data_IF_130025368089
#
_entry.id   IF_130025368089
#
_cell.length_a   1.000
_cell.length_b   1.000
_cell.length_c   1.000
_cell.angle_alpha   90.00
_cell.angle_beta   90.00
_cell.angle_gamma   90.00
#
_symmetry.space_group_name_H-M   'P 1'
#
loop_
_entity.id
_entity.type
_entity.pdbx_description
1 polymer ?
#
# COMPACT_ATOMS: atom_id res chain seq x y z
N UNK A 1 16.91 14.21 -7.13
CA UNK A 1 16.46 14.96 -5.63
C UNK A 1 15.97 16.37 -5.00
N UNK A 2 15.80 17.24 -6.37
CA UNK A 2 14.65 18.65 -6.02
C UNK A 2 13.58 17.99 -5.86
N UNK A 3 12.48 17.29 -6.91
CA UNK A 3 11.46 16.35 -6.29
C UNK A 3 10.96 15.96 -4.69
N UNK A 4 12.46 15.29 -4.50
CA UNK A 4 12.49 14.24 -2.81
C UNK A 4 12.06 15.30 -1.86
N UNK A 5 12.67 16.61 -1.52
CA UNK A 5 12.59 17.46 -0.49
C UNK A 5 11.82 18.41 -0.59
N UNK A 6 10.41 18.48 -1.95
CA UNK A 6 9.63 19.05 -1.87
C UNK A 6 8.37 18.16 -1.28
N UNK A 7 8.40 16.44 -1.88
CA UNK A 7 7.60 15.54 -1.10
C UNK A 7 7.47 15.51 0.71
N UNK A 8 8.75 15.94 1.48
CA UNK A 8 8.86 16.14 2.67
C UNK A 8 8.66 17.25 3.34
N UNK A 9 7.83 17.95 3.34
CA UNK A 9 8.05 19.61 3.98
C UNK A 9 6.30 20.03 4.21
N UNK A 10 5.43 19.24 3.44
CA UNK A 10 4.12 20.05 3.53
C UNK A 10 2.83 19.27 4.92
N UNK A 11 2.64 19.85 5.66
CA UNK A 11 1.37 19.86 6.13
C UNK A 11 0.29 19.95 5.42
N UNK A 12 -0.04 20.77 4.43
CA UNK A 12 -1.32 21.08 3.43
C UNK A 12 -0.62 21.06 1.89
N UNK A 13 -1.12 19.72 1.63
CA UNK A 13 -0.51 19.06 0.50
C UNK A 13 -1.34 19.70 -0.71
N UNK A 14 -1.10 20.32 -1.58
CA UNK A 14 -1.41 20.85 -2.77
C UNK A 14 -1.00 19.82 -3.85
N UNK A 15 -0.45 19.04 -4.11
CA UNK A 15 0.85 18.61 -5.14
C UNK A 15 -0.27 18.62 -6.63
N UNK A 16 0.24 18.89 -7.30
CA UNK A 16 -0.44 19.06 -9.05
C UNK A 16 -0.80 17.40 -9.42
N UNK A 17 -2.03 17.34 -10.23
CA UNK A 17 -1.85 16.27 -10.76
C UNK A 17 -0.57 15.32 -11.26
N UNK A 18 -0.07 16.11 -12.16
CA UNK A 18 1.67 15.58 -12.69
C UNK A 18 2.57 15.06 -11.78
N UNK A 19 2.83 15.73 -10.87
CA UNK A 19 3.48 15.91 -9.32
C UNK A 19 3.14 14.20 -8.65
N UNK A 20 1.99 14.07 -8.77
CA UNK A 20 1.19 12.92 -8.05
C UNK A 20 1.67 11.91 -9.21
N UNK A 21 1.56 12.31 -10.48
CA UNK A 21 1.77 11.01 -11.70
C UNK A 21 3.42 10.65 -11.22
N UNK A 22 4.39 11.46 -11.19
CA UNK A 22 6.14 11.30 -10.97
C UNK A 22 5.99 10.98 -9.49
N UNK A 23 5.37 11.10 -8.47
CA UNK A 23 5.66 10.79 -7.21
C UNK A 23 5.22 8.86 -7.39
N UNK A 24 3.95 8.43 -7.94
CA UNK A 24 3.59 6.98 -8.30
C UNK A 24 4.73 6.39 -9.83
N UNK A 25 5.87 7.49 -10.42
CA UNK A 25 6.43 6.46 -11.21
C UNK A 25 7.89 6.20 -10.43
N UNK A 26 7.79 7.38 -9.25
CA UNK A 26 8.99 7.14 -8.87
C UNK A 26 9.09 6.10 -7.10
N UNK A 27 7.86 5.71 -7.03
CA UNK A 27 7.49 4.62 -6.10
C UNK A 27 7.62 3.36 -7.00
N UNK A 28 7.23 3.38 -8.40
CA UNK A 28 7.15 1.86 -8.82
C UNK A 28 8.86 1.60 -9.07
N UNK A 29 9.90 2.63 -9.12
CA UNK A 29 10.95 2.41 -9.26
C UNK A 29 12.15 2.23 -8.04
N UNK A 30 11.77 2.85 -6.44
CA UNK A 30 11.77 2.45 -5.35
C UNK A 30 11.38 0.89 -5.31
N UNK A 31 10.12 0.37 -5.49
CA UNK A 31 10.15 -0.80 -5.21
C UNK A 31 10.28 -2.02 -6.01
N UNK A 32 11.39 -1.94 -6.76
CA UNK A 32 12.04 -1.96 -7.62
C UNK A 32 12.96 -2.66 -6.73
N UNK A 33 13.70 -1.58 -6.30
CA UNK A 33 15.11 -1.73 -6.00
C UNK A 33 15.13 -2.10 -4.67
N UNK A 34 13.72 -1.74 -3.78
CA UNK A 34 13.64 -2.65 -2.21
C UNK A 34 13.54 -4.18 -2.85
N UNK A 35 12.51 -4.45 -3.82
CA UNK A 35 12.63 -5.94 -3.52
C UNK A 35 13.98 -6.50 -4.59
N UNK A 36 14.56 -6.04 -4.85
CA UNK A 36 15.58 -6.46 -5.90
C UNK A 36 17.13 -6.55 -4.37
N UNK A 37 17.05 -5.68 -3.45
CA UNK A 37 17.86 -5.21 -2.37
C UNK A 37 17.68 -6.95 -1.76
N UNK A 38 16.45 -7.12 -1.24
CA UNK A 38 16.29 -8.29 -0.56
C UNK A 38 15.99 -9.26 -0.66
N UNK A 39 15.88 -9.74 -1.95
CA UNK A 39 15.37 -10.78 -2.54
C UNK A 39 13.97 -11.38 -2.31
N UNK A 40 13.16 -10.71 -1.87
CA UNK A 40 11.79 -10.62 -1.46
C UNK A 40 10.55 -9.72 -1.39
N UNK A 41 9.20 -10.27 -2.16
CA UNK A 41 8.44 -9.42 -2.51
C UNK A 41 7.11 -9.72 -3.52
N UNK A 42 6.77 -8.66 -3.75
CA UNK A 42 5.01 -8.86 -4.86
C UNK A 42 5.16 -8.05 -5.32
N UNK A 43 6.22 -7.56 -6.34
CA UNK A 43 6.31 -6.37 -7.75
C UNK A 43 4.86 -5.89 -8.21
N UNK A 44 4.88 -7.45 -9.35
CA UNK A 44 3.28 -7.42 -9.53
C UNK A 44 2.02 -6.40 -8.99
N UNK A 45 2.09 -6.64 -8.02
CA UNK A 45 0.68 -6.70 -7.26
C UNK A 45 1.27 -5.40 -6.69
N UNK A 46 2.16 -4.79 -5.96
CA UNK A 46 2.99 -3.16 -5.55
C UNK A 46 2.67 -2.24 -6.72
N UNK A 47 3.43 -2.72 -7.88
CA UNK A 47 3.12 -1.66 -9.11
C UNK A 47 1.95 -1.29 -9.37
N UNK A 48 0.60 -2.15 -9.27
CA UNK A 48 -0.72 -1.73 -9.73
C UNK A 48 -1.33 -0.59 -9.03
N UNK A 49 -0.81 -0.36 -7.84
CA UNK A 49 -1.76 0.05 -7.11
C UNK A 49 -0.78 1.72 -6.21
N UNK A 50 0.42 2.14 -7.25
CA UNK A 50 1.25 3.41 -7.08
C UNK A 50 0.34 4.92 -7.17
N UNK A 51 -0.61 5.02 -7.80
CA UNK A 51 -1.31 6.08 -8.16
C UNK A 51 -2.76 5.99 -6.77
N UNK A 52 -2.94 5.26 -6.81
CA UNK A 52 -4.01 5.23 -5.53
C UNK A 52 -3.08 5.19 -4.33
N UNK A 53 -2.00 5.13 -4.06
CA UNK A 53 -1.08 5.38 -2.73
C UNK A 53 -0.64 6.90 -2.73
N UNK A 54 -0.06 7.21 -4.21
CA UNK A 54 0.28 8.63 -4.22
C UNK A 54 -1.01 9.93 -3.97
N UNK A 55 -2.32 9.38 -4.67
CA UNK A 55 -3.43 10.38 -4.57
C UNK A 55 -3.68 10.15 -2.80
N UNK A 56 -3.84 9.01 -2.10
CA UNK A 56 -3.92 9.25 -0.65
C UNK A 56 -3.20 9.40 -0.46
N UNK A 57 -2.09 9.54 -0.13
CA UNK A 57 -0.61 9.79 1.02
C UNK A 57 -0.61 11.40 0.72
N UNK A 58 -0.17 11.34 -0.75
CA UNK A 58 0.33 12.83 -0.90
C UNK A 58 -0.92 14.37 -1.45
N UNK A 59 -2.33 13.50 -1.47
CA UNK A 59 -3.49 14.96 -1.63
C UNK A 59 -4.51 14.78 -0.78
N UNK A 60 -4.91 13.35 -0.98
CA UNK A 60 -6.25 13.13 -0.03
C UNK A 60 -6.23 13.00 1.14
N UNK A 61 -5.95 12.24 1.94
CA UNK A 61 -5.89 12.15 3.07
C UNK A 61 -5.37 12.60 4.31
N UNK A 62 -5.89 12.97 5.28
CA UNK A 62 -5.46 14.49 6.09
C UNK A 62 -4.78 13.51 7.18
N UNK A 63 -3.28 13.92 7.68
CA UNK A 63 -2.30 13.10 8.57
C UNK A 63 -1.04 14.27 8.35
N UNK A 64 -0.53 14.06 9.48
CA UNK A 64 1.13 15.14 9.45
C UNK A 64 1.91 14.08 10.06
N UNK A 65 3.24 13.88 9.39
CA UNK A 65 4.34 12.80 9.27
C UNK A 65 5.08 13.56 10.82
N UNK A 66 5.09 14.59 10.97
CA UNK A 66 6.04 15.34 12.32
C UNK A 66 4.58 14.65 13.80
N UNK A 67 3.42 14.14 13.65
CA UNK A 67 2.85 14.07 14.41
C UNK A 67 1.85 12.76 14.31
N UNK A 68 2.65 11.55 14.41
CA UNK A 68 2.00 10.73 13.41
C UNK A 68 0.63 9.90 14.28
N UNK A 69 0.68 10.10 15.38
CA UNK A 69 -0.58 10.03 16.64
C UNK A 69 -1.31 10.72 16.41
N UNK A 70 -1.52 12.01 15.76
CA UNK A 70 -2.70 12.41 15.86
C UNK A 70 -4.02 12.41 15.69
N UNK A 71 -4.94 12.60 16.77
CA UNK A 71 -5.97 12.22 16.91
C UNK A 71 -6.95 12.31 15.63
N UNK A 72 -7.07 13.62 15.34
CA UNK A 72 -7.73 13.52 14.17
C UNK A 72 -7.45 13.34 12.87
N UNK A 73 -6.42 12.86 12.62
CA UNK A 73 -6.01 12.80 11.23
C UNK A 73 -7.07 11.23 10.70
N UNK A 74 -7.04 11.41 9.17
CA UNK A 74 -7.74 9.90 8.61
C UNK A 74 -6.92 8.87 9.41
N UNK A 75 -7.86 7.84 9.18
CA UNK A 75 -7.25 6.15 9.22
C UNK A 75 -7.06 5.49 8.20
N UNK A 76 -5.73 5.16 7.68
CA UNK A 76 -5.37 4.47 6.53
C UNK A 76 -5.03 3.13 7.19
N UNK A 77 -5.87 2.00 6.86
CA UNK A 77 -5.97 0.65 7.28
C UNK A 77 -5.95 -0.33 6.08
N UNK A 78 -4.42 -0.75 6.06
CA UNK A 78 -4.00 -1.69 4.83
C UNK A 78 -4.15 -2.93 4.91
N UNK A 79 -5.40 -3.43 4.69
CA UNK A 79 -5.85 -4.81 4.41
C UNK A 79 -4.75 -5.61 3.54
N UNK A 80 -4.56 -5.10 2.24
CA UNK A 80 -3.56 -6.25 1.45
C UNK A 80 -2.52 -6.77 1.60
N UNK A 81 -2.23 -7.12 2.70
CA UNK A 81 -0.80 -7.42 3.02
C UNK A 81 0.18 -7.73 2.23
N UNK A 82 0.24 -8.55 1.42
CA UNK A 82 1.65 -9.15 0.76
C UNK A 82 1.46 -7.25 -0.32
N UNK A 83 1.02 -6.37 -0.14
CA UNK A 83 1.11 -4.82 -0.81
C UNK A 83 2.00 -4.11 0.31
N UNK A 84 2.28 -4.47 1.68
CA UNK A 84 2.81 -3.76 2.26
C UNK A 84 4.35 -2.77 2.12
N UNK A 85 4.78 -3.28 0.95
CA UNK A 85 6.27 -2.38 0.30
C UNK A 85 5.24 -1.14 -0.53
N UNK A 86 3.82 -0.77 -0.55
CA UNK A 86 3.67 -0.11 -1.46
C UNK A 86 3.15 1.19 -0.20
N UNK A 87 2.40 0.72 0.77
CA UNK A 87 2.42 1.24 2.12
C UNK A 87 3.78 2.03 2.66
N UNK A 88 4.90 1.29 2.62
CA UNK A 88 6.06 2.14 3.08
C UNK A 88 6.41 3.55 1.96
N UNK A 89 6.55 2.82 1.22
CA UNK A 89 6.92 3.98 0.15
C UNK A 89 5.79 5.02 -0.22
N UNK A 90 3.95 5.10 0.32
CA UNK A 90 3.53 5.84 0.45
C UNK A 90 3.67 6.90 1.79
N UNK A 91 3.90 5.88 2.97
CA UNK A 91 4.63 6.53 4.31
C UNK A 91 6.08 7.27 3.92
N UNK A 92 7.21 6.90 3.35
CA UNK A 92 8.10 7.74 3.26
C UNK A 92 7.84 9.06 1.96
N UNK A 93 7.21 8.73 1.04
CA UNK A 93 6.95 9.96 -0.04
C UNK A 93 6.11 10.91 1.14
N UNK A 94 4.74 10.32 1.67
CA UNK A 94 4.71 11.29 3.02
C UNK A 94 5.53 12.09 3.70
N UNK A 95 6.79 11.61 3.98
CA UNK A 95 8.01 12.55 4.83
C UNK A 95 7.78 11.62 5.99
N UNK A 96 7.02 10.16 6.29
CA UNK A 96 7.27 9.82 7.78
C UNK A 96 8.67 9.48 8.13
N UNK A 97 9.74 8.88 7.25
CA UNK A 97 10.93 8.04 7.53
C UNK A 97 11.33 8.39 5.94
N UNK A 98 13.21 8.18 5.78
CA UNK A 98 13.83 8.56 4.38
C UNK A 98 13.50 7.52 3.30
N UNK A 99 13.19 7.80 2.22
CA UNK A 99 12.58 6.47 1.24
C UNK A 99 13.97 5.86 1.18
N UNK A 100 15.47 5.83 1.30
CA UNK A 100 16.59 5.06 1.33
C UNK A 100 15.92 4.11 2.47
N UNK A 101 15.44 4.49 3.17
CA UNK A 101 15.25 2.91 4.89
C UNK A 101 14.40 1.77 3.81
N UNK A 102 13.54 2.59 2.96
CA UNK A 102 12.67 1.15 2.53
C UNK A 102 13.45 0.05 1.76
N UNK A 103 14.83 0.34 0.99
CA UNK A 103 15.67 -1.15 0.71
C UNK A 103 16.03 -1.74 1.84
N UNK A 104 15.75 -1.70 2.87
CA UNK A 104 15.67 -3.14 4.29
C UNK A 104 14.53 -3.47 4.04
N UNK A 105 13.45 -3.27 3.02
CA UNK A 105 12.19 -4.36 3.24
C UNK A 105 12.65 -5.81 3.87
N UNK A 106 11.55 -6.15 4.92
CA UNK A 106 11.93 -7.93 5.61
C UNK A 106 13.43 -7.96 6.18
N UNK A 107 14.09 -7.22 6.41
CA UNK A 107 14.81 -7.53 6.46
C UNK A 107 14.59 -7.61 8.51
N UNK A 108 15.76 -8.97 9.35
CA UNK A 108 15.36 -8.96 11.04
C UNK A 108 15.29 -7.93 11.58
N UNK A 109 14.60 -7.76 12.45
CA UNK A 109 14.83 -6.62 13.76
C UNK A 109 14.12 -5.02 13.01
N UNK A 110 14.29 -4.81 11.54
CA UNK A 110 13.66 -3.20 10.90
C UNK A 110 12.82 -3.86 11.31
N UNK A 111 12.12 -2.23 10.91
CA UNK A 111 10.72 -1.16 10.89
C UNK A 111 10.17 -2.18 9.42
N UNK A 112 10.35 -2.43 8.46
CA UNK A 112 9.89 -2.62 7.64
C UNK A 112 9.17 -3.77 7.32
N UNK A 113 8.66 -4.59 8.23
CA UNK A 113 9.01 -6.02 8.19
C UNK A 113 7.58 -6.22 7.47
N UNK A 114 7.43 -7.81 7.27
CA UNK A 114 6.04 -8.54 6.96
C UNK A 114 5.79 -9.42 7.53
N UNK A 115 4.60 -9.44 8.24
CA UNK A 115 3.47 -8.83 8.29
C UNK A 115 3.95 -7.66 8.58
N UNK A 116 3.21 -6.94 8.29
CA UNK A 116 3.36 -4.86 9.17
C UNK A 116 3.42 -4.88 10.63
N UNK A 117 3.95 -4.53 11.26
CA UNK A 117 4.38 -4.22 12.40
C UNK A 117 4.27 -2.61 13.12
N UNK A 118 2.83 -2.16 13.65
CA UNK A 118 1.78 -0.82 14.02
C UNK A 118 3.38 -0.08 15.51
N UNK A 119 3.90 -1.11 15.60
CA UNK A 119 4.78 -0.89 16.74
C UNK A 119 6.44 -0.67 16.83
N UNK A 120 6.65 -1.12 14.87
CA UNK A 120 7.82 -0.70 14.42
C UNK A 120 8.10 0.62 13.19
N UNK A 121 6.54 0.99 13.57
CA UNK A 121 5.93 1.81 12.04
C UNK A 121 5.63 3.10 12.35
N UNK A 122 6.47 4.52 12.31
CA UNK A 122 5.39 5.65 12.25
C UNK A 122 4.20 5.76 11.28
N UNK A 123 2.95 6.20 11.63
CA UNK A 123 2.19 6.14 10.74
C UNK A 123 1.32 5.08 10.37
N UNK A 124 1.90 3.89 10.45
CA UNK A 124 1.14 2.25 10.54
C UNK A 124 -0.14 1.96 11.59
N UNK A 125 -1.63 2.22 11.33
CA UNK A 125 -2.30 2.42 12.18
C UNK A 125 -2.86 0.75 12.42
N UNK A 126 -2.37 0.03 12.36
CA UNK A 126 -2.59 -1.33 12.88
C UNK A 126 -1.59 -2.82 12.18
N UNK A 127 -1.51 -3.35 13.04
CA UNK A 127 -0.47 -4.28 12.13
C UNK A 127 -1.38 -5.12 11.66
N UNK A 128 -0.67 -5.85 10.61
CA UNK A 128 -1.69 -7.24 10.00
C UNK A 128 -0.75 -7.77 9.06
N UNK A 129 -1.80 -9.08 8.32
CA UNK A 129 -1.04 -9.91 7.69
C UNK A 129 -2.48 -10.70 7.51
N UNK A 130 -2.96 -11.27 8.02
CA UNK A 130 -3.99 -12.17 7.82
C UNK A 130 -5.13 -11.40 6.51
N UNK A 131 -5.35 -11.82 5.56
CA UNK A 131 -6.23 -11.11 4.17
C UNK A 131 -7.49 -11.54 4.60
N UNK A 132 -8.48 -10.55 4.21
CA UNK A 132 -9.82 -9.99 4.58
C UNK A 132 -10.03 -9.12 5.63
N UNK A 133 -9.31 -9.48 7.18
CA UNK A 133 -9.13 -9.03 8.14
C UNK A 133 -9.60 -7.10 8.13
N UNK A 134 -8.48 -6.52 7.38
CA UNK A 134 -8.70 -5.37 7.45
C UNK A 134 -9.53 -4.54 7.15
N UNK A 135 -10.83 -4.81 6.67
CA UNK A 135 -12.39 -4.14 6.40
C UNK A 135 -12.47 -4.68 7.80
N UNK A 136 -12.83 -5.19 8.17
CA UNK A 136 -13.61 -5.41 9.99
C UNK A 136 -12.70 -4.38 11.13
N UNK A 137 -11.67 -3.96 10.95
CA UNK A 137 -10.72 -3.13 11.76
C UNK A 137 -11.24 -1.88 11.38
N UNK A 138 -11.15 -1.40 10.03
CA UNK A 138 -11.77 -0.63 9.35
C UNK A 138 -13.04 -0.52 10.11
N UNK A 139 -13.76 -0.76 9.58
CA UNK A 139 -15.07 -0.71 10.81
C UNK A 139 -15.60 -0.18 12.00
N UNK A 140 -14.77 -0.76 12.78
CA UNK A 140 -14.52 -0.39 14.53
C UNK A 140 -13.95 0.75 14.29
N UNK A 141 -12.98 1.74 13.86
CA UNK A 141 -12.36 2.81 13.63
C UNK A 141 -13.20 3.80 13.06
N UNK A 142 -14.08 3.29 12.08
CA UNK A 142 -15.22 4.39 11.65
C UNK A 142 -16.60 3.88 12.70
N UNK A 143 -16.91 3.10 13.40
CA UNK A 143 -17.64 3.31 14.10
C UNK A 143 -17.09 4.17 15.35
N UNK A 144 -15.86 3.81 15.88
CA UNK A 144 -15.28 4.93 17.22
C UNK A 144 -15.80 6.13 16.64
N UNK A 145 -14.90 6.65 15.49
CA UNK A 145 -15.16 8.17 14.69
C UNK A 145 -16.49 8.75 15.11
N UNK A 146 -17.42 8.33 14.56
CA UNK A 146 -19.00 8.12 14.88
C UNK A 146 -19.40 8.53 16.12
N UNK A 147 -19.22 7.37 17.18
CA UNK A 147 -19.00 7.73 18.51
C UNK A 147 -18.98 8.49 19.33
N UNK A 148 -17.71 9.47 19.11
CA UNK A 148 -16.37 10.21 19.17
C UNK A 148 -17.05 11.16 18.79
N UNK A 149 -17.65 11.46 17.49
CA UNK A 149 -18.09 13.20 16.67
C UNK A 149 -16.71 13.11 16.38
N UNK A 150 -15.76 12.19 16.03
CA UNK A 150 -14.43 12.91 15.45
C UNK A 150 -14.75 12.62 13.81
N UNK A 151 -14.73 13.59 13.19
CA UNK A 151 -15.27 13.84 11.59
C UNK A 151 -13.73 13.16 10.65
N UNK A 152 -13.01 12.47 11.24
CA UNK A 152 -12.10 11.88 10.82
C UNK A 152 -12.87 10.68 9.57
N UNK A 153 -11.75 10.53 8.33
CA UNK A 153 -12.81 9.54 7.16
C UNK A 153 -11.28 8.28 7.79
N UNK A 154 -12.47 7.26 7.60
CA UNK A 154 -11.29 5.87 7.81
C UNK A 154 -11.26 5.41 6.15
N UNK A 155 -9.93 4.62 5.51
CA UNK A 155 -9.82 4.41 4.19
C UNK A 155 -9.02 2.85 4.76
N UNK A 156 -9.72 1.55 3.85
CA UNK A 156 -9.31 0.67 3.88
C UNK A 156 -8.81 0.36 2.26
N UNK A 157 -7.53 -0.21 2.41
CA UNK A 157 -7.01 -0.13 1.21
C UNK A 157 -6.72 -2.00 0.84
N UNK A 158 -7.42 -2.70 0.05
CA UNK A 158 -7.58 -4.27 -0.29
C UNK A 158 -7.37 -4.71 -1.62
N UNK A 159 -7.37 -5.47 -1.96
CA UNK A 159 -7.06 -6.26 -3.52
C UNK A 159 -7.69 -7.92 -3.68
N UNK A 160 -7.18 -8.90 -4.07
CA UNK A 160 -7.63 -10.39 -3.96
C UNK A 160 -8.46 -10.24 -3.05
N UNK A 161 -8.03 -10.53 -1.83
CA UNK A 161 -8.86 -10.77 -0.58
C UNK A 161 -10.09 -10.87 -0.41
N UNK A 162 -10.92 -10.39 -1.52
CA UNK A 162 -12.15 -10.41 -2.02
C UNK A 162 -12.89 -11.75 -1.74
N UNK A 163 -12.00 -12.89 -1.78
CA UNK A 163 -12.60 -14.30 -1.94
C UNK A 163 -12.88 -14.77 -0.44
N UNK A 164 -12.14 -13.76 0.39
CA UNK A 164 -11.97 -14.23 2.22
C UNK A 164 -13.44 -13.98 2.54
N UNK A 165 -14.04 -14.98 3.33
CA UNK A 165 -15.56 -14.66 3.92
C UNK A 165 -16.01 -13.64 4.77
N UNK A 166 -14.30 -13.47 5.58
CA UNK A 166 -14.67 -12.51 6.92
C UNK A 166 -14.99 -11.24 6.11
N UNK A 167 -14.62 -10.76 5.30
CA UNK A 167 -14.73 -9.93 4.11
C UNK A 167 -15.88 -9.34 4.08
N UNK A 168 -16.43 -10.63 3.48
CA UNK A 168 -18.26 -10.12 3.53
C UNK A 168 -19.11 -10.07 4.42
N UNK A 169 -18.82 -10.79 5.65
CA UNK A 169 -19.25 -10.53 7.00
C UNK A 169 -19.28 -9.00 7.45
N UNK A 170 -17.92 -8.29 7.24
CA UNK A 170 -17.32 -6.79 7.74
C UNK A 170 -18.20 -6.49 6.92
N UNK A 171 -18.52 -6.38 5.28
CA UNK A 171 -19.19 -5.55 4.36
C UNK A 171 -20.40 -5.11 5.38
N UNK A 172 -21.06 -6.07 5.02
CA UNK A 172 -22.50 -6.25 5.32
C UNK A 172 -22.60 -5.23 6.99
N UNK A 173 -21.99 -5.48 7.76
CA UNK A 173 -21.95 -4.80 8.86
C UNK A 173 -22.00 -3.43 8.73
N UNK A 174 -20.84 -2.87 7.59
CA UNK A 174 -20.60 -1.07 7.51
C UNK A 174 -22.15 -0.97 6.83
N UNK A 175 -22.68 -1.58 6.21
CA UNK A 175 -23.82 -1.20 5.89
C UNK A 175 -24.80 -0.87 7.17
N UNK A 176 -25.08 -1.87 7.50
CA UNK A 176 -25.95 -2.33 8.44
C UNK A 176 -25.45 -0.85 9.91
N UNK A 177 -24.31 -0.76 9.97
CA UNK A 177 -24.26 0.62 11.27
C UNK A 177 -23.77 2.09 10.17
N UNK A 178 -24.41 2.09 8.80
CA UNK A 178 -24.36 3.57 8.15
C UNK A 178 -23.13 3.80 7.97
N UNK A 179 -22.23 3.52 7.96
CA UNK A 179 -20.66 4.11 7.66
C UNK A 179 -20.36 4.91 6.95
N UNK A 180 -21.37 6.20 6.99
CA UNK A 180 -20.54 6.64 5.77
C UNK A 180 -18.94 8.04 5.61
N UNK A 181 -18.59 7.26 6.86
CA UNK A 181 -17.41 7.45 7.07
C UNK A 181 -16.32 6.80 6.38
N UNK A 182 -16.57 5.39 6.00
CA UNK A 182 -15.61 4.39 5.30
C UNK A 182 -15.72 4.64 4.25
N UNK A 183 -14.23 4.14 3.79
CA UNK A 183 -14.34 4.44 2.05
C UNK A 183 -13.15 2.95 2.37
N UNK A 184 -13.68 2.60 1.34
CA UNK A 184 -12.73 0.97 0.60
C UNK A 184 -12.24 1.27 -0.32
N UNK A 185 -11.05 0.80 -0.56
CA UNK A 185 -10.30 1.14 -2.14
C UNK A 185 -10.50 -0.42 -2.46
N UNK A 186 -10.83 -0.88 -4.01
CA UNK A 186 -10.24 -2.21 -4.24
C UNK A 186 -9.74 -2.32 -5.26
N UNK A 187 -7.99 -2.92 -5.73
CA UNK A 187 -7.14 -2.86 -6.43
C UNK A 187 -7.64 -3.70 -6.91
N UNK A 188 -8.22 -3.94 -8.09
CA UNK A 188 -8.79 -4.93 -9.32
C UNK A 188 -8.20 -4.99 -10.66
N UNK A 189 -6.81 -5.87 -9.83
CA UNK A 189 -5.86 -6.27 -10.97
C UNK A 189 -6.18 -7.41 -11.83
N UNK A 190 -6.98 -8.05 -11.13
CA UNK A 190 -7.82 -9.39 -11.70
C UNK A 190 -6.84 -10.82 -11.89
N UNK A 191 -5.50 -11.05 -11.56
CA UNK A 191 -4.95 -11.63 -11.34
C UNK A 191 -4.50 -12.29 -10.57
N UNK A 192 -4.26 -13.42 -9.75
CA UNK A 192 -3.83 -13.86 -8.33
C UNK A 192 -2.47 -14.64 -9.00
N UNK A 193 -1.65 -15.37 -8.21
CA UNK A 193 -0.55 -16.31 -8.43
C UNK A 193 -0.69 -17.23 -9.07
N UNK A 194 -1.86 -17.89 -8.91
CA UNK A 194 -2.31 -19.32 -9.75
C UNK A 194 -2.75 -19.20 -11.37
N UNK A 195 -3.61 -17.78 -11.70
CA UNK A 195 -4.24 -17.36 -12.66
C UNK A 195 -5.18 -16.40 -12.55
N UNK A 196 -6.13 -16.22 -13.28
CA UNK A 196 -7.13 -14.64 -13.71
C UNK A 196 -8.16 -15.20 -12.73
N UNK A 197 -8.77 -14.03 -11.90
CA UNK A 197 -9.49 -14.28 -11.01
C UNK A 197 -10.77 -15.18 -11.57
N UNK A 198 -11.20 -15.00 -12.71
CA UNK A 198 -12.76 -15.67 -13.51
C UNK A 198 -12.17 -17.22 -13.54
N UNK A 199 -10.92 -17.48 -13.51
CA UNK A 199 -10.96 -18.58 -13.74
C UNK A 199 -10.73 -19.73 -12.92
N UNK A 200 -10.25 -19.03 -11.49
CA UNK A 200 -9.26 -19.69 -10.01
C UNK A 200 -10.93 -20.11 -8.86
N UNK A 201 -11.50 -18.15 -8.57
CA UNK A 201 -12.83 -18.19 -7.73
C UNK A 201 -13.54 -16.93 -8.15
N UNK A 202 -13.86 -16.96 -9.15
CA UNK A 202 -14.82 -15.82 -9.29
C UNK A 202 -15.90 -15.15 -8.82
N UNK A 203 -15.58 -13.68 -8.01
CA UNK A 203 -16.17 -13.03 -7.27
C UNK A 203 -16.95 -11.77 -8.02
N UNK A 204 -16.58 -11.76 -9.09
CA UNK A 204 -17.04 -11.13 -10.18
C UNK A 204 -18.63 -11.08 -10.24
N UNK A 205 -19.58 -9.94 -10.81
CA UNK A 205 -19.03 -8.73 -10.36
C UNK A 205 -19.02 -7.99 -9.24
N UNK A 206 -17.65 -7.53 -8.75
CA UNK A 206 -17.58 -7.11 -7.31
C UNK A 206 -18.93 -6.00 -6.89
N UNK A 207 -19.02 -5.04 -7.67
CA UNK A 207 -19.52 -3.85 -7.53
C UNK A 207 -20.93 -3.79 -7.03
N UNK A 208 -21.75 -5.27 -8.13
CA UNK A 208 -23.09 -5.71 -7.79
C UNK A 208 -23.00 -6.10 -6.66
N UNK A 209 -22.05 -7.09 -6.12
CA UNK A 209 -22.30 -7.67 -4.57
C UNK A 209 -21.97 -6.48 -3.82
N UNK A 210 -21.44 -5.85 -3.69
CA UNK A 210 -21.55 -4.35 -2.73
C UNK A 210 -22.37 -3.67 -2.84
N UNK A 211 -22.76 -3.14 -4.40
CA UNK A 211 -24.32 -2.64 -3.83
C UNK A 211 -25.92 -3.25 -3.64
N UNK A 212 -25.53 -4.31 -3.49
CA UNK A 212 -26.94 -5.32 -3.04
C UNK A 212 -26.49 -5.41 -1.57
N UNK A 213 -25.00 -5.25 -0.87
CA UNK A 213 -25.41 -5.00 0.65
C UNK A 213 -25.22 -3.76 1.16
N UNK A 214 -25.93 -2.60 -0.25
CA UNK A 214 -26.05 -1.41 0.42
C UNK A 214 -25.07 -0.26 0.76
N UNK A 215 -23.81 -0.54 -0.29
CA UNK A 215 -22.56 0.15 -0.18
C UNK A 215 -22.85 1.26 -1.71
N UNK A 216 -22.52 2.38 -1.34
CA UNK A 216 -22.16 3.48 -2.45
C UNK A 216 -20.58 2.82 -3.38
N UNK A 217 -20.53 2.78 -4.71
CA UNK A 217 -19.63 1.69 -5.47
C UNK A 217 -19.66 2.86 -6.79
N UNK A 218 -18.49 3.35 -6.64
CA UNK A 218 -17.45 3.98 -7.88
C UNK A 218 -16.74 3.31 -8.39
N UNK A 219 -16.74 3.41 -9.74
CA UNK A 219 -16.01 2.75 -10.67
C UNK A 219 -14.72 3.30 -11.29
N UNK A 220 -13.52 3.35 -11.35
CA UNK A 220 -12.81 4.04 -11.89
C UNK A 220 -11.41 3.29 -12.89
N UNK A 221 -10.64 4.30 -13.45
CA UNK A 221 -9.28 3.40 -14.09
C UNK A 221 -8.56 4.13 -13.14
N UNK A 222 -7.75 2.79 -12.18
CA UNK A 222 -6.99 3.36 -11.05
C UNK A 222 -6.05 3.37 -11.81
N UNK A 223 -5.22 3.75 -12.84
CA UNK A 223 -3.90 4.64 -13.66
C UNK A 223 -4.10 6.15 -14.03
N UNK A 224 -5.72 5.94 -13.80
CA UNK A 224 -5.90 7.41 -14.37
C UNK A 224 -5.98 8.39 -13.07
N UNK A 225 -4.58 9.03 -12.63
CA UNK A 225 -5.12 9.58 -11.31
C UNK A 225 -5.95 11.07 -11.16
N UNK A 226 -6.23 11.97 -12.53
CA UNK A 226 -7.72 12.36 -12.16
C UNK A 226 -8.66 11.83 -11.53
N UNK A 227 -9.24 10.33 -12.15
CA UNK A 227 -9.78 9.60 -11.57
C UNK A 227 -9.91 9.39 -9.84
N UNK A 228 -8.53 9.06 -10.19
CA UNK A 228 -8.45 8.34 -8.62
C UNK A 228 -8.75 9.21 -7.62
N UNK A 229 -8.25 10.87 -7.50
CA UNK A 229 -8.27 11.96 -6.31
C UNK A 229 -9.66 12.09 -6.56
N UNK A 230 -10.08 12.31 -7.75
CA UNK A 230 -11.44 12.73 -7.85
C UNK A 230 -12.71 11.73 -6.90
N UNK A 231 -12.15 11.03 -7.22
CA UNK A 231 -13.35 9.33 -6.60
C UNK A 231 -12.97 9.74 -5.03
N UNK A 232 -11.31 9.44 -4.54
CA UNK A 232 -11.74 9.45 -3.20
C UNK A 232 -12.20 10.60 -2.59
N UNK A 233 -11.54 11.96 -3.08
CA UNK A 233 -12.56 13.49 -2.58
C UNK A 233 -13.74 13.54 -2.46
N UNK A 234 -14.37 13.18 -3.92
CA UNK A 234 -15.83 12.80 -3.11
C UNK A 234 -16.08 11.93 -2.35
N UNK A 235 -15.64 10.55 -2.20
CA UNK A 235 -15.81 9.47 -1.05
C UNK A 235 -15.67 10.47 0.56
N UNK A 236 -14.97 11.15 0.37
CA UNK A 236 -14.55 11.35 1.69
C UNK A 236 -15.23 13.52 2.29
N UNK A 237 -15.51 13.70 0.89
CA UNK A 237 -16.42 15.58 1.32
C UNK A 237 -17.30 15.43 1.12
N UNK A 238 -17.71 14.44 0.37
CA UNK A 238 -19.35 14.11 0.02
C UNK A 238 -20.01 13.20 -0.07
N UNK A 239 -20.15 12.08 1.13
CA UNK A 239 -20.67 10.90 1.43
C UNK A 239 -22.01 10.98 1.23
N UNK A 240 -22.33 9.69 0.43
CA UNK A 240 -24.02 9.47 0.75
C UNK A 240 -24.50 9.09 1.71
N UNK A 241 -24.99 10.06 2.61
CA UNK A 241 -25.48 9.90 3.82
C UNK A 241 -26.07 8.46 4.64
N UNK A 242 -25.44 7.71 5.04
CA UNK A 242 -26.05 6.43 5.73
C UNK A 242 -25.12 4.83 4.89
N UNK A 243 -24.28 5.17 3.83
CA UNK A 243 -23.33 4.39 3.19
C UNK A 243 -21.88 4.34 3.04
N UNK A 244 -21.49 3.58 3.21
CA UNK A 244 -20.24 3.28 2.94
C UNK A 244 -19.62 3.42 1.76
N UNK A 245 -18.32 3.74 1.41
CA UNK A 245 -18.05 4.10 -0.38
C UNK A 245 -17.07 2.94 -0.60
N UNK A 246 -17.47 2.21 -1.68
CA UNK A 246 -16.32 1.22 -2.52
C UNK A 246 -15.57 2.13 -3.26
N UNK A 247 -14.70 2.28 -3.54
CA UNK A 247 -13.63 2.74 -5.33
C UNK A 247 -13.80 1.58 -5.54
N UNK A 248 -13.74 0.69 -7.06
CA UNK A 248 -13.31 -0.23 -7.29
C UNK A 248 -12.65 0.51 -8.54
N UNK A 249 -11.09 0.43 -8.34
CA UNK A 249 -9.80 0.96 -9.02
C UNK A 249 -9.47 -0.38 -10.18
N UNK A 250 -9.75 -0.34 -11.23
CA UNK A 250 -9.02 -0.95 -12.42
C UNK A 250 -8.35 -1.14 -12.82
N UNK A 251 -6.90 -1.95 -12.36
CA UNK A 251 -5.47 -1.54 -12.41
C UNK A 251 -5.37 -2.60 -13.79
N UNK A 252 -3.85 -2.84 -13.32
CA UNK A 252 -3.03 -3.33 -14.25
C UNK A 252 -1.70 -4.06 -13.65
N UNK A 253 -1.83 -5.73 -13.12
CA UNK A 253 -1.01 -5.80 -12.20
C UNK A 253 1.15 -5.89 -13.06
N UNK A 254 1.23 -5.09 -12.11
CA UNK A 254 2.84 -4.93 -12.84
C UNK A 254 2.83 -3.45 -13.48
N UNK A 255 2.36 -2.59 -13.17
CA UNK A 255 1.87 -1.42 -14.16
C UNK A 255 3.49 -0.38 -14.20
N UNK A 256 3.83 -0.94 -15.54
CA UNK A 256 4.79 0.29 -16.34
C UNK A 256 5.84 -0.50 -16.61
N UNK A 257 5.78 -1.99 -16.34
CA UNK A 257 6.81 -2.36 -17.03
C UNK A 257 6.76 -3.96 -17.49
N UNK A 258 7.25 -3.99 -18.70
CA UNK A 258 6.09 -4.18 -20.10
C UNK A 258 5.93 -6.10 -19.49
N UNK A 259 7.70 -6.61 -19.01
CA UNK A 259 7.72 -7.66 -18.86
C UNK A 259 6.30 -8.28 -17.50
N UNK A 260 6.68 -7.59 -16.81
CA UNK A 260 5.35 -7.60 -15.71
C UNK A 260 3.70 -7.34 -15.80
N UNK A 261 3.35 -6.61 -16.82
CA UNK A 261 2.03 -6.36 -17.25
C UNK A 261 0.93 -7.63 -16.99
N UNK A 262 0.24 -7.48 -16.56
CA UNK A 262 -0.83 -9.16 -16.83
C UNK A 262 0.12 -10.30 -16.42
N UNK A 263 1.37 -10.47 -16.31
CA UNK A 263 2.13 -11.60 -16.10
C UNK A 263 2.13 -12.78 -14.79
N UNK A 264 1.73 -13.40 -14.67
CA UNK A 264 1.01 -14.56 -13.60
C UNK A 264 2.19 -14.91 -12.81
N UNK A 265 3.21 -15.14 -13.46
CA UNK A 265 4.47 -15.42 -12.83
C UNK A 265 5.26 -14.27 -12.14
N UNK A 266 4.68 -12.90 -11.55
CA UNK A 266 5.21 -12.09 -10.79
C UNK A 266 4.32 -12.08 -9.52
N UNK A 267 3.96 -12.46 -8.96
CA UNK A 267 3.22 -12.79 -7.56
C UNK A 267 4.23 -13.61 -6.81
N UNK A 268 4.83 -13.30 -6.19
CA UNK A 268 5.74 -13.77 -4.84
C UNK A 268 7.00 -14.07 -5.37
N UNK A 269 7.26 -13.27 -6.78
CA UNK A 269 8.20 -13.18 -7.49
C UNK A 269 9.32 -11.55 -7.54
N UNK A 270 10.46 -11.83 -6.72
CA UNK A 270 11.12 -10.75 -7.26
C UNK A 270 12.19 -10.44 -8.29
N UNK A 271 12.37 -9.41 -8.58
CA UNK A 271 13.42 -9.25 -9.71
C UNK A 271 14.94 -9.54 -9.16
N UNK A 272 15.65 -9.95 -9.91
CA UNK A 272 17.04 -9.83 -9.81
C UNK A 272 17.84 -8.51 -10.30
N UNK A 273 19.07 -8.09 -10.60
CA UNK A 273 19.58 -6.85 -10.66
C UNK A 273 19.13 -6.60 -12.23
N UNK A 274 19.41 -7.05 -12.99
CA UNK A 274 19.48 -7.44 -14.91
C UNK A 274 18.13 -6.89 -14.69
N UNK A 275 16.61 -7.78 -14.44
CA UNK A 275 15.28 -7.14 -14.35
C UNK A 275 15.44 -6.22 -13.62
N UNK A 276 15.31 -5.86 -12.86
CA UNK A 276 15.25 -4.05 -12.01
C UNK A 276 16.11 -3.18 -12.73
N UNK A 277 17.36 -3.38 -13.44
CA UNK A 277 17.72 -2.11 -14.15
C UNK A 277 16.79 -2.30 -15.70
N UNK A 278 16.22 -2.99 -16.21
CA UNK A 278 15.36 -3.23 -17.29
C UNK A 278 14.41 -2.12 -17.10
N UNK A 279 13.43 -2.85 -16.15
CA UNK A 279 12.43 -1.92 -15.54
C UNK A 279 12.56 -0.34 -15.05
N UNK A 280 13.81 -0.19 -14.38
CA UNK A 280 14.16 1.37 -14.06
C UNK A 280 14.49 1.72 -15.73
N UNK A 281 14.71 1.09 -16.80
CA UNK A 281 14.98 1.79 -17.99
C UNK A 281 13.85 2.13 -18.76
N UNK A 282 13.03 1.32 -18.93
CA UNK A 282 11.32 1.37 -19.01
C UNK A 282 11.24 2.38 -18.07
N UNK A 283 10.43 2.24 -17.18
CA UNK A 283 10.41 3.29 -16.09
C UNK A 283 11.01 4.50 -16.45
N UNK A 284 12.26 5.27 -17.22
CA UNK A 284 12.63 6.28 -17.16
C UNK A 284 13.35 6.91 -15.99
N UNK A 285 13.79 5.92 -15.62
CA UNK A 285 13.99 6.37 -13.89
C UNK A 285 15.82 5.83 -13.68
N UNK A 286 16.37 4.66 -14.59
CA UNK A 286 17.48 4.45 -14.43
C UNK A 286 19.27 5.62 -14.02
N UNK A 287 18.64 6.57 -14.53
CA UNK A 287 19.70 7.75 -13.93
C UNK A 287 19.26 8.59 -13.21
N UNK A 288 17.95 7.89 -12.45
CA UNK A 288 17.35 9.45 -11.56
C UNK A 288 17.45 8.90 -9.86
N UNK A 289 17.27 7.17 -10.06
CA UNK A 289 17.17 6.94 -8.62
C UNK A 289 18.34 5.85 -8.64
N UNK A 290 19.72 6.57 -7.41
CA UNK A 290 21.36 6.07 -7.07
C UNK A 290 20.61 4.42 -6.65
N UNK A 291 20.48 3.46 -7.96
CA UNK A 291 20.17 2.25 -7.41
C UNK A 291 21.54 1.35 -6.94
N UNK A 292 22.52 1.95 -7.63
CA UNK A 292 23.77 0.77 -6.73
C UNK A 292 23.95 1.29 -5.53
N UNK A 293 23.92 2.54 -4.98
CA UNK A 293 24.54 2.95 -3.80
C UNK A 293 23.20 2.45 -2.71
N UNK A 294 22.26 2.19 -3.49
CA UNK A 294 21.05 2.09 -2.47
C UNK A 294 21.10 0.09 -2.27
N UNK A 295 21.36 -0.31 -2.75
CA UNK A 295 21.62 -2.29 -3.22
C UNK A 295 23.25 -2.08 -2.23
N UNK A 296 24.20 -1.45 -2.36
CA UNK A 296 25.18 -1.19 -1.26
C UNK A 296 25.30 -0.87 -0.20
N UNK A 297 24.10 -0.08 0.38
CA UNK A 297 23.15 -0.15 1.49
C UNK A 297 22.84 -0.92 2.11
N UNK A 298 22.09 -1.45 1.31
CA UNK A 298 20.89 -2.85 2.09
C UNK A 298 22.18 -3.91 2.36
N UNK A 299 22.88 -4.24 1.66
CA UNK A 299 24.46 -4.83 1.92
C UNK A 299 25.03 -4.93 3.41
N UNK A 300 25.47 -3.96 3.28
CA UNK A 300 26.37 -2.83 4.69
C UNK A 300 25.53 -3.58 5.78
N UNK A 301 23.89 -3.17 5.82
CA UNK A 301 23.20 -3.23 6.75
C UNK A 301 22.72 -5.12 6.96
N UNK A 302 22.43 -5.62 6.28
CA UNK A 302 22.72 -7.02 6.57
C UNK A 302 23.87 -7.78 6.82
N UNK A 303 24.72 -7.14 6.61
CA UNK A 303 26.21 -7.10 7.35
C UNK A 303 26.69 -7.04 8.86
N UNK A 304 25.89 -5.73 9.40
CA UNK A 304 26.03 -5.15 10.38
C UNK A 304 25.00 -6.03 11.20
N UNK A 305 23.67 -6.36 11.10
CA UNK A 305 22.72 -7.05 11.41
C UNK A 305 23.20 -8.47 11.67
N UNK A 306 24.14 -9.39 11.04
CA UNK A 306 24.59 -10.43 11.06
C UNK A 306 25.92 -10.76 11.50
N UNK A 307 26.67 -9.38 12.21
CA UNK A 307 27.49 -9.37 12.99
C UNK A 307 27.12 -9.17 14.37
N UNK A 308 26.36 -8.34 14.65
CA UNK A 308 25.32 -8.68 16.08
C UNK A 308 25.01 -9.73 16.64
N UNK A 309 23.82 -10.19 15.32
CA UNK A 309 23.26 -11.70 15.88
C UNK A 309 24.42 -12.91 16.36
N UNK A 310 25.30 -12.94 15.69
CA UNK A 310 26.44 -13.28 16.12
C UNK A 310 27.46 -13.52 17.08
N UNK A 311 27.50 -11.96 17.55
CA UNK A 311 27.66 -11.98 18.98
C UNK A 311 27.24 -12.24 20.07
N UNK A 312 25.43 -11.94 19.43
CA UNK A 312 24.60 -12.07 20.95
C UNK A 312 23.95 -13.37 20.70
N UNK A 313 24.62 -14.47 19.55
CA UNK A 313 24.19 -15.75 19.79
C UNK A 313 24.68 -16.56 21.17
N UNK A 314 24.82 -17.02 22.25
CA UNK A 314 24.81 -18.15 23.14
C UNK A 314 25.38 -19.21 22.51
N UNK A 315 27.21 -19.18 22.94
CA UNK A 315 27.69 -20.12 22.64
C UNK A 315 27.22 -21.49 22.94
N UNK A 316 26.62 -22.24 22.20
CA UNK A 316 25.98 -23.68 22.32
C UNK A 316 27.34 -24.86 22.51
N UNK A 317 28.00 -24.37 23.76
CA UNK A 317 28.77 -25.99 23.99
C UNK A 317 28.21 -27.15 23.76
N UNK A 318 29.20 -27.74 22.85
CA UNK A 318 28.78 -28.74 22.04
C UNK A 318 29.56 -29.84 23.31
N UNK A 319 29.30 -29.96 24.40
CA UNK A 319 29.87 -31.03 25.63
C UNK A 319 28.48 -32.29 25.55
N UNK A 320 28.22 -33.33 24.97
CA UNK A 320 27.70 -34.18 25.15
C UNK A 320 29.18 -35.67 24.90
#
# INVERSE_FOLDING_TARGET
MPLMNAFSKAVVRDFSLEELKEAARLMRGYDLVAQCATGSGHAGGTLSMMEIVAALYLKVATHDPNVPEWPHRDRIIWSAGHKTSALYLGLAFAGYFPIEDVVTLREPYLPFQHPLSRLKLPGAEVSHGSLGQGLGVAIGLAMFGKLDHDEHTVFCLMDGEQQEGNLWEAAREASQFKLDNLVAIVDRNRLQPDGWVKGESNIEPIEERYRSLGWEVIEIDGHDIQQVVSAMQKAKSVPVLGRPTLIVANTVKGKGVASMENAAGWDGRTTDYDAMVAALEELGLRKTIAYDALLESAREYELEVAIELAAHSPSVSRDC
#
